data_IF_208615173338
#
_entry.id   IF_208615173338
#
_cell.length_a   1.000
_cell.length_b   1.000
_cell.length_c   1.000
_cell.angle_alpha   90.00
_cell.angle_beta   90.00
_cell.angle_gamma   90.00
#
_symmetry.space_group_name_H-M   'P 1'
#
loop_
_entity.id
_entity.type
_entity.pdbx_description
1 polymer ?
#
# COMPACT_ATOMS: atom_id res chain seq x y z
N UNK A 1 19.76 -4.17 -31.05
CA UNK A 1 19.25 -4.28 -30.01
C UNK A 1 17.46 -4.48 -30.18
N UNK A 2 17.08 -4.95 -29.16
CA UNK A 2 15.76 -5.59 -29.82
C UNK A 2 14.84 -4.55 -29.28
N UNK A 3 13.76 -4.32 -30.76
CA UNK A 3 13.21 -3.33 -31.33
C UNK A 3 11.78 -3.87 -30.38
N UNK A 4 11.57 -3.14 -28.98
CA UNK A 4 10.29 -3.28 -28.12
C UNK A 4 9.27 -2.57 -29.34
N UNK A 5 8.40 -3.55 -29.68
CA UNK A 5 7.13 -3.72 -30.51
C UNK A 5 6.15 -2.17 -29.66
N UNK A 6 6.12 -0.85 -30.51
CA UNK A 6 5.37 0.41 -30.50
C UNK A 6 3.89 -0.77 -30.60
N UNK A 7 3.57 -0.95 -29.34
CA UNK A 7 2.34 -0.72 -28.94
C UNK A 7 1.06 0.50 -29.09
N UNK A 8 0.74 0.66 -29.66
CA UNK A 8 -0.29 2.03 -30.09
C UNK A 8 -0.83 2.11 -28.42
N UNK A 9 -0.40 3.51 -28.06
CA UNK A 9 -0.66 3.73 -26.42
C UNK A 9 -1.67 4.46 -26.57
N UNK A 10 -2.80 3.45 -26.54
CA UNK A 10 -4.31 3.99 -26.19
C UNK A 10 -4.38 4.94 -25.16
N UNK A 11 -4.26 5.95 -24.15
CA UNK A 11 -4.39 6.04 -22.95
C UNK A 11 -6.05 5.66 -22.56
N UNK A 12 -6.48 4.41 -21.42
CA UNK A 12 -7.84 3.89 -21.22
C UNK A 12 -8.02 4.21 -19.77
N UNK A 13 -8.73 5.41 -19.41
CA UNK A 13 -8.91 5.59 -17.93
C UNK A 13 -10.30 4.56 -17.67
N UNK A 14 -9.81 3.39 -17.29
CA UNK A 14 -10.93 2.32 -16.95
C UNK A 14 -11.30 2.76 -15.31
N UNK A 15 -12.46 1.90 -15.02
CA UNK A 15 -13.19 2.04 -13.47
C UNK A 15 -12.68 2.48 -11.84
N UNK A 16 -11.71 1.32 -12.46
CA UNK A 16 -10.62 0.73 -11.22
C UNK A 16 -9.48 2.02 -11.03
N UNK A 17 -9.02 2.91 -12.26
CA UNK A 17 -8.26 3.69 -12.07
C UNK A 17 -9.03 5.32 -11.43
N UNK A 18 -10.30 4.99 -11.81
CA UNK A 18 -11.36 6.32 -11.25
C UNK A 18 -11.62 6.40 -9.69
N UNK A 19 -12.04 5.14 -9.17
CA UNK A 19 -12.50 4.62 -7.98
C UNK A 19 -11.19 4.56 -7.23
N UNK A 20 -9.76 4.42 -7.53
CA UNK A 20 -8.78 4.68 -6.94
C UNK A 20 -8.01 5.99 -7.07
N UNK A 21 -7.99 6.52 -7.48
CA UNK A 21 -7.79 7.96 -7.00
C UNK A 21 -9.11 8.73 -6.87
N UNK A 22 -10.22 8.97 -6.73
CA UNK A 22 -11.11 9.39 -5.68
C UNK A 22 -11.64 8.56 -4.30
N UNK A 23 -10.59 7.44 -4.27
CA UNK A 23 -10.49 6.80 -2.95
C UNK A 23 -9.43 7.26 -1.74
N UNK A 24 -8.54 7.57 -2.95
CA UNK A 24 -7.09 7.92 -2.31
C UNK A 24 -7.11 9.38 -1.94
N UNK A 25 -7.97 9.88 -2.59
CA UNK A 25 -8.10 11.34 -2.45
C UNK A 25 -9.19 11.34 -1.09
N UNK A 26 -10.23 10.97 -0.75
CA UNK A 26 -11.18 10.83 0.16
C UNK A 26 -9.98 10.71 1.02
N UNK A 27 -9.18 9.90 1.28
CA UNK A 27 -8.35 9.29 2.31
C UNK A 27 -7.47 10.93 2.99
N UNK A 28 -6.99 11.09 1.57
CA UNK A 28 -6.03 12.21 2.09
C UNK A 28 -6.56 13.42 2.77
N UNK A 29 -7.93 13.60 2.27
CA UNK A 29 -8.51 14.64 3.36
C UNK A 29 -8.86 14.56 4.26
N UNK A 30 -9.30 13.07 4.61
CA UNK A 30 -9.42 12.66 6.05
C UNK A 30 -8.35 12.78 7.07
N UNK A 31 -7.14 12.20 6.49
CA UNK A 31 -6.45 12.24 7.01
C UNK A 31 -5.57 13.79 7.38
N UNK A 32 -5.64 15.12 6.46
CA UNK A 32 -5.25 16.23 6.74
C UNK A 32 -6.22 16.69 7.21
N UNK A 33 -7.27 16.65 7.76
CA UNK A 33 -8.77 17.04 8.85
C UNK A 33 -8.17 16.53 9.70
N UNK A 34 -7.64 15.54 10.40
CA UNK A 34 -7.11 15.13 11.66
C UNK A 34 -5.88 15.41 11.95
N UNK A 35 -4.97 15.92 11.39
CA UNK A 35 -3.51 16.31 11.59
C UNK A 35 -2.89 14.95 11.18
N UNK A 36 -2.76 13.71 10.56
CA UNK A 36 -2.12 12.98 10.30
C UNK A 36 -1.43 12.49 9.15
N UNK A 37 -0.14 12.44 8.44
CA UNK A 37 0.08 12.11 7.73
C UNK A 37 -0.48 11.01 6.98
N UNK A 38 -0.86 11.74 5.42
CA UNK A 38 -1.76 10.45 4.57
C UNK A 38 -1.01 9.60 3.98
N UNK A 39 0.19 9.73 3.75
CA UNK A 39 1.54 8.98 2.69
C UNK A 39 1.36 7.40 2.57
N UNK A 40 0.93 7.01 4.25
CA UNK A 40 0.84 5.22 3.86
C UNK A 40 -0.70 5.19 3.87
N UNK A 41 -1.81 5.45 4.22
CA UNK A 41 -2.78 5.02 4.24
C UNK A 41 -3.29 4.99 2.91
N UNK A 42 -2.83 6.61 1.55
CA UNK A 42 -3.53 6.35 0.83
C UNK A 42 -2.56 5.56 -0.59
N UNK A 43 -1.13 5.31 0.01
CA UNK A 43 -0.25 4.02 -0.65
C UNK A 43 -0.93 2.25 -0.19
N UNK A 44 -1.77 2.56 1.02
CA UNK A 44 -2.35 1.29 0.97
C UNK A 44 -3.57 1.17 0.12
N UNK A 45 -4.07 2.29 -0.18
CA UNK A 45 -5.79 2.11 -0.85
C UNK A 45 -5.09 2.18 -2.24
N UNK A 46 -4.00 2.61 -2.82
CA UNK A 46 -3.52 2.96 -4.28
C UNK A 46 -3.28 1.31 -4.53
N UNK A 47 -2.49 0.93 -3.78
CA UNK A 47 -1.59 -0.70 -4.15
C UNK A 47 -2.63 -1.58 -3.47
N UNK A 48 -3.64 -1.40 -2.33
CA UNK A 48 -4.72 -2.51 -1.97
C UNK A 48 -5.97 -2.20 -3.30
N UNK A 49 -5.95 -1.43 -4.23
CA UNK A 49 -7.36 -1.81 -5.41
C UNK A 49 -7.18 -2.60 -6.08
N UNK A 50 -7.85 -3.58 -6.41
CA UNK A 50 -7.86 -4.66 -7.66
C UNK A 50 -8.76 -4.01 -8.59
N UNK A 51 -8.52 -4.90 -9.50
CA UNK A 51 -9.67 -4.52 -10.54
C UNK A 51 -11.14 -5.41 -10.02
N UNK A 52 -10.95 -6.50 -9.21
CA UNK A 52 -12.17 -7.14 -8.77
C UNK A 52 -11.81 -7.18 -7.24
N UNK A 53 -13.03 -8.49 -6.52
CA UNK A 53 -12.57 -8.21 -4.92
C UNK A 53 -11.53 -9.09 -4.73
N UNK A 54 -11.61 -10.27 -5.64
CA UNK A 54 -10.20 -11.44 -5.33
C UNK A 54 -8.75 -10.43 -5.61
N UNK A 55 -8.83 -9.64 -6.65
CA UNK A 55 -7.50 -8.92 -6.81
C UNK A 55 -7.02 -8.20 -5.43
N UNK A 56 -7.94 -6.94 -4.97
CA UNK A 56 -7.63 -6.24 -3.73
C UNK A 56 -7.69 -7.45 -3.01
N UNK A 57 -8.18 -8.22 -2.13
CA UNK A 57 -8.00 -8.99 -0.83
C UNK A 57 -6.15 -9.64 -1.46
N UNK A 58 -6.01 -10.09 -2.20
CA UNK A 58 -4.79 -10.24 -3.10
C UNK A 58 -3.74 -9.68 -2.67
N UNK A 59 -3.82 -8.51 -3.62
CA UNK A 59 -3.18 -6.75 -3.29
C UNK A 59 -2.91 -6.35 -1.94
N UNK A 60 -3.90 -6.23 -1.07
CA UNK A 60 -4.17 -5.78 0.18
C UNK A 60 -3.16 -6.11 1.06
N UNK A 61 -3.80 -7.89 0.90
CA UNK A 61 -3.04 -9.22 1.86
C UNK A 61 -0.89 -8.86 1.73
N UNK A 62 -0.87 -8.66 0.40
CA UNK A 62 -0.01 -8.69 0.33
C UNK A 62 0.71 -7.13 0.94
N UNK A 63 0.16 -5.99 0.58
CA UNK A 63 0.70 -4.71 1.16
C UNK A 63 1.02 -4.87 2.81
N UNK A 64 -0.30 -5.53 3.60
CA UNK A 64 -0.84 -5.21 4.88
C UNK A 64 0.23 -6.32 5.17
N UNK A 65 0.51 -7.78 4.93
CA UNK A 65 1.02 -8.74 6.26
C UNK A 65 2.65 -8.04 5.64
N UNK A 66 2.67 -7.87 4.33
CA UNK A 66 4.55 -6.95 4.01
C UNK A 66 5.41 -6.00 4.98
N UNK A 67 3.76 -5.34 5.00
CA UNK A 67 4.26 -4.01 6.18
C UNK A 67 4.25 -4.66 7.51
N UNK A 68 3.22 -5.24 7.95
CA UNK A 68 3.20 -6.11 9.53
C UNK A 68 4.50 -6.65 9.46
N UNK A 69 4.80 -7.16 8.78
CA UNK A 69 6.15 -8.27 8.99
C UNK A 69 7.42 -7.58 9.09
N UNK A 70 7.38 -6.50 7.99
CA UNK A 70 8.87 -5.60 7.73
C UNK A 70 9.03 -4.67 9.05
N UNK A 71 7.75 -4.17 9.66
CA UNK A 71 7.52 -3.29 10.24
C UNK A 71 7.95 -3.49 11.87
N UNK A 72 7.60 -4.76 11.93
CA UNK A 72 8.10 -5.63 13.27
C UNK A 72 9.13 -5.99 13.38
N UNK A 73 9.88 -6.89 12.53
CA UNK A 73 11.44 -6.95 11.90
C UNK A 73 12.27 -5.71 12.20
N UNK A 74 11.70 -4.50 11.54
CA UNK A 74 12.53 -3.58 11.21
C UNK A 74 12.70 -3.12 13.03
N UNK A 75 11.55 -3.42 13.90
CA UNK A 75 12.01 -2.62 15.75
C UNK A 75 13.06 -3.51 16.05
N UNK A 76 13.05 -5.01 15.86
CA UNK A 76 13.43 -5.99 16.28
C UNK A 76 14.85 -5.50 16.22
N UNK A 77 15.50 -5.49 14.99
CA UNK A 77 17.11 -5.41 14.12
C UNK A 77 17.41 -3.62 14.98
N UNK A 78 16.17 -2.72 14.83
CA UNK A 78 17.09 -1.37 15.10
C UNK A 78 17.22 -1.29 16.74
N UNK A 79 16.06 -2.14 17.47
CA UNK A 79 16.80 -2.71 18.80
C UNK A 79 18.12 -3.23 19.19
N UNK A 80 18.33 -4.30 18.89
CA UNK A 80 19.69 -4.92 18.54
C UNK A 80 20.78 -3.65 18.37
N UNK A 81 20.60 -3.25 17.12
CA UNK A 81 21.84 -1.81 16.34
C UNK A 81 21.50 -0.87 17.49
N UNK A 82 20.31 -0.80 18.16
CA UNK A 82 21.40 0.12 19.62
C UNK A 82 21.97 -0.40 21.33
N UNK A 83 21.43 -2.28 20.61
CA UNK A 83 22.55 -2.15 21.94
C UNK A 83 23.69 -2.19 22.07
N UNK A 84 24.49 -2.07 20.71
CA UNK A 84 25.96 -1.80 20.32
C UNK A 84 26.23 -0.34 19.68
N UNK A 85 24.69 0.32 19.59
CA UNK A 85 25.18 2.07 19.05
C UNK A 85 23.79 2.88 19.85
N UNK A 86 24.12 3.11 21.28
CA UNK A 86 22.87 3.93 21.63
C UNK A 86 22.95 5.36 20.76
N UNK A 87 23.60 5.43 21.05
CA UNK A 87 23.82 7.16 20.33
C UNK A 87 23.68 6.56 18.51
N UNK A 88 23.52 5.99 17.84
CA UNK A 88 23.83 6.14 16.46
C UNK A 88 24.83 6.04 16.00
N UNK A 89 24.95 6.52 14.84
CA UNK A 89 26.31 6.81 13.98
C UNK A 89 27.52 6.13 13.05
N UNK A 90 26.86 4.69 13.82
CA UNK A 90 27.17 3.63 12.58
C UNK A 90 26.66 2.77 11.34
N UNK A 91 26.40 3.72 10.36
CA UNK A 91 25.62 3.21 9.00
C UNK A 91 26.04 2.03 8.38
N UNK A 92 27.34 1.83 8.51
CA UNK A 92 27.92 0.65 7.98
C UNK A 92 27.57 -0.88 8.64
N UNK A 93 27.26 -0.85 9.88
CA UNK A 93 27.14 -1.77 11.28
C UNK A 93 25.21 -1.67 10.59
N UNK A 94 24.91 -0.91 10.52
CA UNK A 94 23.03 -1.00 9.81
C UNK A 94 23.08 -1.35 8.93
N UNK A 95 24.06 -1.38 8.05
CA UNK A 95 24.12 -1.58 6.54
C UNK A 95 23.97 -3.59 6.76
N UNK A 96 25.24 -3.79 7.40
CA UNK A 96 25.07 -5.58 7.59
C UNK A 96 24.00 -6.17 8.54
N UNK A 97 23.09 -5.33 9.48
CA UNK A 97 22.72 -5.53 10.25
C UNK A 97 20.84 -5.83 8.97
N UNK A 98 20.53 -4.85 8.14
CA UNK A 98 19.99 -4.73 7.22
C UNK A 98 20.11 -5.91 6.30
N UNK A 99 21.48 -6.72 5.73
CA UNK A 99 21.80 -7.54 5.03
C UNK A 99 20.84 -8.63 5.56
N UNK A 100 21.30 -8.88 7.22
CA UNK A 100 20.79 -10.13 7.35
C UNK A 100 19.02 -10.30 7.90
N UNK A 101 18.94 -8.85 8.28
CA UNK A 101 17.42 -8.68 8.15
C UNK A 101 16.65 -8.97 6.61
N UNK A 102 17.30 -9.11 6.19
CA UNK A 102 16.57 -9.12 4.42
C UNK A 102 16.47 -10.63 4.29
N UNK A 103 17.44 -11.18 4.70
CA UNK A 103 17.57 -12.83 4.60
C UNK A 103 15.99 -13.75 5.43
N UNK A 104 16.21 -12.83 6.81
CA UNK A 104 15.09 -12.95 7.33
C UNK A 104 13.35 -12.45 7.23
N UNK A 105 13.37 -11.77 6.70
CA UNK A 105 12.27 -10.81 5.72
C UNK A 105 11.86 -11.65 4.89
N UNK A 106 12.90 -12.42 4.12
CA UNK A 106 12.50 -13.19 3.04
C UNK A 106 11.93 -14.85 3.48
N UNK A 107 12.57 -15.10 4.21
CA UNK A 107 12.01 -16.17 4.78
C UNK A 107 11.00 -16.33 5.61
N UNK A 108 10.75 -15.33 6.78
CA UNK A 108 9.20 -14.93 7.20
C UNK A 108 8.14 -14.53 6.26
N UNK A 109 8.47 -14.27 4.75
CA UNK A 109 7.46 -14.08 4.21
C UNK A 109 7.45 -15.26 3.31
N UNK A 110 8.19 -15.94 3.03
CA UNK A 110 7.71 -17.10 2.23
C UNK A 110 6.58 -18.21 2.85
N UNK A 111 7.35 -18.38 4.47
CA UNK A 111 6.24 -19.08 4.76
C UNK A 111 4.87 -18.25 5.50
N UNK A 112 4.82 -16.99 5.99
CA UNK A 112 3.68 -16.87 6.18
C UNK A 112 2.50 -16.15 4.99
N UNK A 113 3.38 -15.28 4.04
CA UNK A 113 2.88 -14.81 3.04
C UNK A 113 3.86 -14.29 2.22
N UNK A 114 3.96 -14.66 0.71
CA UNK A 114 4.90 -14.52 -0.46
C UNK A 114 5.19 -13.43 -0.85
N UNK A 115 4.31 -12.77 -1.18
CA UNK A 115 3.81 -11.52 -1.89
C UNK A 115 3.75 -10.23 -0.90
N UNK A 116 4.47 -10.61 0.62
CA UNK A 116 4.79 -9.69 1.56
C UNK A 116 6.57 -9.05 1.20
N UNK A 117 7.42 -9.71 0.59
CA UNK A 117 8.85 -9.34 0.77
C UNK A 117 8.82 -7.88 0.20
N UNK A 118 8.14 -7.33 -0.88
CA UNK A 118 8.19 -6.18 -1.17
C UNK A 118 8.23 -5.11 -0.46
N UNK A 119 6.34 -5.14 -0.28
CA UNK A 119 6.16 -4.14 0.99
C UNK A 119 6.97 -3.88 2.35
N UNK A 120 7.01 -5.78 2.88
CA UNK A 120 8.35 -5.35 3.57
C UNK A 120 9.61 -4.95 3.70
N UNK A 121 10.28 -5.16 2.80
CA UNK A 121 11.66 -4.57 2.43
C UNK A 121 11.60 -2.93 2.58
N UNK A 122 10.31 -2.18 1.98
CA UNK A 122 10.51 -0.92 1.69
C UNK A 122 10.24 -0.55 3.03
N UNK A 123 9.00 -1.38 4.17
CA UNK A 123 9.04 -0.81 5.76
C UNK A 123 10.43 -0.99 6.17
N UNK A 124 10.96 -1.79 5.95
CA UNK A 124 12.43 -1.79 6.73
C UNK A 124 13.07 -1.36 6.84
N UNK A 125 13.38 -0.57 5.05
CA UNK A 125 14.37 -0.03 4.59
C UNK A 125 14.04 1.55 5.36
N UNK A 126 12.89 1.89 5.09
CA UNK A 126 12.56 3.21 6.05
C UNK A 126 12.83 3.19 7.06
N UNK A 127 12.15 2.36 8.14
CA UNK A 127 12.56 2.42 9.48
C UNK A 127 14.25 2.70 9.57
N UNK A 128 14.67 1.79 9.10
CA UNK A 128 16.21 1.50 9.40
C UNK A 128 16.81 3.05 9.37
N UNK A 129 17.14 3.41 7.83
CA UNK A 129 17.48 4.66 7.50
C UNK A 129 17.31 6.05 7.68
N UNK A 130 15.61 5.73 7.30
CA UNK A 130 15.00 7.05 7.61
C UNK A 130 14.12 8.10 8.88
N UNK A 131 14.35 7.11 10.23
CA UNK A 131 13.48 7.18 11.35
C UNK A 131 14.60 7.45 12.36
N UNK A 132 14.06 8.25 13.35
CA UNK A 132 15.32 8.76 14.49
C UNK A 132 14.98 8.14 15.69
N UNK A 133 16.10 7.67 16.30
CA UNK A 133 16.44 6.91 17.21
C UNK A 133 14.87 6.51 18.35
N UNK A 134 14.57 8.18 18.65
CA UNK A 134 13.18 8.26 19.72
C UNK A 134 12.17 7.66 19.06
N UNK A 135 12.08 7.71 17.70
CA UNK A 135 10.71 7.47 17.69
C UNK A 135 10.26 6.27 16.26
N UNK A 136 11.52 5.26 16.83
CA UNK A 136 11.12 4.32 15.54
C UNK A 136 9.74 2.88 15.23
N UNK A 137 9.97 2.89 17.49
CA UNK A 137 8.62 1.92 17.91
C UNK A 137 7.28 2.18 16.93
N UNK A 138 7.33 4.08 17.57
CA UNK A 138 6.03 4.56 16.79
C UNK A 138 5.51 4.74 15.41
N UNK A 139 6.72 4.75 15.17
CA UNK A 139 6.89 5.39 13.45
C UNK A 139 6.55 3.58 12.92
N UNK A 140 6.61 2.37 13.40
CA UNK A 140 6.74 1.39 12.20
C UNK A 140 5.12 1.27 12.65
N UNK A 141 4.89 1.40 14.25
CA UNK A 141 3.50 0.78 14.58
C UNK A 141 2.50 1.85 13.74
N UNK A 142 2.85 2.98 13.46
CA UNK A 142 1.94 4.20 12.75
C UNK A 142 1.91 3.24 11.40
N UNK A 143 3.38 3.40 10.31
CA UNK A 143 3.07 2.41 8.80
C UNK A 143 2.21 1.15 9.06
N UNK A 144 2.27 0.78 10.05
CA UNK A 144 1.47 -0.30 10.08
C UNK A 144 -0.06 -0.01 9.99
N UNK A 145 -0.87 0.43 11.03
CA UNK A 145 -2.11 1.03 11.28
C UNK A 145 -2.12 1.96 9.98
N UNK A 146 -1.52 3.07 9.31
CA UNK A 146 -2.09 3.47 8.42
C UNK A 146 -1.97 2.48 6.75
N UNK A 147 -1.46 2.04 6.63
CA UNK A 147 -1.83 0.85 5.47
C UNK A 147 -2.46 0.02 5.97
N UNK A 148 -2.96 -0.43 7.38
CA UNK A 148 -4.03 -1.52 7.27
C UNK A 148 -5.80 -0.55 6.89
N UNK A 149 -5.79 0.74 7.75
CA UNK A 149 -6.55 1.88 7.14
C UNK A 149 -6.92 1.98 5.70
N UNK A 150 -5.52 2.02 5.04
CA UNK A 150 -5.81 2.56 3.46
C UNK A 150 -6.16 0.94 3.00
N UNK A 151 -5.83 -0.37 3.23
CA UNK A 151 -6.30 -1.81 2.52
C UNK A 151 -7.71 -1.47 3.11
N UNK A 152 -8.08 -1.95 4.03
CA UNK A 152 -9.11 -1.65 4.35
C UNK A 152 -10.38 -0.42 3.39
N UNK A 153 -10.36 0.30 3.18
CA UNK A 153 -10.70 1.22 2.40
C UNK A 153 -10.68 1.02 1.02
N UNK A 154 -9.82 0.15 0.46
CA UNK A 154 -9.61 -0.21 -1.06
C UNK A 154 -10.59 -1.54 -0.95
N UNK A 155 -10.65 -2.06 -0.11
CA UNK A 155 -11.76 -3.38 -0.15
C UNK A 155 -12.98 -2.67 -0.07
N UNK A 156 -13.33 -2.05 1.00
CA UNK A 156 -15.12 -1.33 0.65
C UNK A 156 -15.10 -1.20 -0.16
N UNK A 157 -14.42 -0.12 -0.97
CA UNK A 157 -14.59 0.69 -2.04
C UNK A 157 -14.99 -0.86 -3.22
N UNK A 158 -14.24 -1.73 -3.27
CA UNK A 158 -14.38 -2.63 -4.05
C UNK A 158 -15.08 -3.13 -4.03
N UNK A 159 -15.88 -3.60 -2.50
CA UNK A 159 -16.53 -4.22 -2.39
C UNK A 159 -18.22 -3.69 -2.30
N UNK A 160 -18.46 -2.13 -2.03
CA UNK A 160 -19.47 -1.06 -2.60
C UNK A 160 -19.72 -0.63 -3.49
N UNK A 161 -18.82 -0.71 -4.68
CA UNK A 161 -18.67 -0.28 -5.87
C UNK A 161 -17.96 -1.06 -6.81
N UNK A 162 -18.61 -2.43 -7.05
CA UNK A 162 -17.88 -3.51 -8.31
C UNK A 162 -18.72 -2.68 -9.43
N UNK A 163 -17.56 -3.27 -10.18
CA UNK A 163 -17.79 -2.66 -12.05
C UNK A 163 -19.14 -2.69 -12.46
N UNK A 164 -19.27 -3.78 -12.27
CA UNK A 164 -21.25 -4.97 -12.57
C UNK A 164 -22.43 -4.05 -12.23
N UNK A 165 -22.36 -3.15 -11.25
CA UNK A 165 -23.05 -2.35 -10.45
C UNK A 165 -23.05 -0.78 -11.28
N UNK A 166 -21.82 -0.79 -11.41
CA UNK A 166 -21.80 0.86 -12.15
C UNK A 166 -22.33 0.97 -13.68
N UNK A 167 -21.98 -0.26 -14.43
CA UNK A 167 -21.95 -0.59 -15.58
C UNK A 167 -23.40 -0.50 -15.67
N UNK A 168 -24.56 -1.35 -14.98
CA UNK A 168 -25.90 -1.25 -14.50
C UNK A 168 -26.06 0.35 -14.43
N UNK A 169 -25.86 1.36 -13.62
CA UNK A 169 -25.96 2.65 -13.39
C UNK A 169 -26.45 3.01 -14.15
N UNK A 170 -24.94 3.09 -15.13
CA UNK A 170 -24.67 4.00 -16.50
C UNK A 170 -25.43 4.06 -17.46
N UNK A 171 -26.01 2.28 -17.62
CA UNK A 171 -26.58 2.19 -18.67
C UNK A 171 -28.32 2.35 -18.74
N UNK A 172 -28.81 2.01 -17.21
CA UNK A 172 -29.98 2.54 -16.46
C UNK A 172 -30.09 4.47 -16.80
N UNK A 173 -28.83 4.58 -16.48
CA UNK A 173 -28.97 6.67 -16.59
C UNK A 173 -29.25 6.70 -18.48
N UNK A 174 -28.47 6.33 -18.61
CA UNK A 174 -28.43 6.22 -20.76
C UNK A 174 -29.73 5.81 -21.41
N UNK A 175 -30.07 5.13 -20.53
CA UNK A 175 -31.97 4.58 -20.71
C UNK A 175 -33.10 5.45 -20.58
N UNK A 176 -32.78 6.04 -19.43
CA UNK A 176 -33.55 7.62 -18.70
C UNK A 176 -33.13 8.70 -19.89
N UNK A 177 -32.23 9.11 -20.16
CA UNK A 177 -31.88 10.19 -21.27
C UNK A 177 -32.52 9.84 -22.38
N UNK A 178 -32.50 8.60 -23.06
CA UNK A 178 -32.78 7.87 -24.22
C UNK A 178 -34.18 8.33 -24.00
N UNK A 179 -35.50 8.19 -23.20
CA UNK A 179 -36.75 8.46 -23.28
C UNK A 179 -37.12 9.65 -22.79
N UNK A 180 -36.32 10.53 -22.67
CA UNK A 180 -36.35 11.96 -22.58
C UNK A 180 -36.20 12.67 -23.98
N UNK A 181 -35.66 12.04 -24.84
CA UNK A 181 -35.49 12.60 -25.93
C UNK A 181 -36.49 12.22 -27.21
N UNK A 182 -37.42 11.14 -26.76
CA UNK A 182 -38.53 11.17 -28.42
C UNK A 182 -40.16 11.46 -27.67
N UNK A 183 -40.05 12.89 -27.12
CA UNK A 183 -40.89 13.67 -26.69
C UNK A 183 -41.14 14.81 -27.16
#
# INVERSE_FOLDING_TARGET
MPEFPRKDFQLHVGWRTIKTAVSAMLVAIVYCLIGRNPAFACIGVIFGMGVDMRDSIQNGGNRLFGTLIGGLLSIGVFWVYLQFYPQGGHTVFLAVLLGAATVILILLCQYFWPGGVQPGGVVLCIVLFSTPIESYVSYALNRILDTAIGVIVALLVNYFLPRARVVAFWEGLKGLFRMGSKV
#
